data_IF_295176381040
#
_entry.id   IF_295176381040
#
_cell.length_a   1.000
_cell.length_b   1.000
_cell.length_c   1.000
_cell.angle_alpha   90.00
_cell.angle_beta   90.00
_cell.angle_gamma   90.00
#
_symmetry.space_group_name_H-M   'P 1'
#
loop_
_entity.id
_entity.type
_entity.pdbx_description
1 polymer ?
#
# COMPACT_ATOMS: atom_id res chain seq x y z
N UNK A 1 32.86 -19.21 23.57
CA UNK A 1 31.90 -19.50 22.80
C UNK A 1 31.45 -18.63 22.21
N UNK A 2 30.38 -17.29 22.25
CA UNK A 2 29.78 -16.73 21.23
C UNK A 2 30.84 -15.09 20.85
N UNK A 3 31.32 -14.96 21.94
CA UNK A 3 32.65 -14.01 21.63
C UNK A 3 33.77 -14.66 20.60
N UNK A 4 34.48 -15.97 20.78
CA UNK A 4 35.21 -16.74 19.88
C UNK A 4 34.86 -17.08 18.43
N UNK A 5 33.26 -17.19 18.39
CA UNK A 5 33.06 -17.58 17.24
C UNK A 5 32.19 -16.37 16.11
N UNK A 6 32.22 -15.27 16.96
CA UNK A 6 31.93 -14.10 16.07
C UNK A 6 32.79 -12.69 16.38
N UNK A 7 33.43 -12.60 17.53
CA UNK A 7 33.96 -11.56 17.81
C UNK A 7 35.91 -11.62 17.33
N UNK A 8 36.80 -13.23 17.72
CA UNK A 8 37.52 -13.49 16.66
C UNK A 8 37.70 -13.31 15.06
N UNK A 9 37.08 -13.42 14.19
CA UNK A 9 37.02 -13.04 12.79
C UNK A 9 37.11 -11.86 12.72
N UNK A 10 35.98 -10.92 13.06
CA UNK A 10 35.77 -9.70 13.36
C UNK A 10 37.30 -8.37 13.86
N UNK A 11 37.54 -9.12 15.29
CA UNK A 11 38.34 -8.33 16.42
C UNK A 11 39.54 -9.00 16.48
N UNK A 12 40.05 -9.68 16.12
CA UNK A 12 41.38 -10.72 16.09
C UNK A 12 42.10 -9.50 17.71
N UNK A 13 42.32 -9.99 18.84
CA UNK A 13 43.04 -9.24 19.83
C UNK A 13 41.91 -8.93 21.10
N UNK A 14 40.59 -8.97 20.79
CA UNK A 14 39.68 -9.01 21.85
C UNK A 14 40.04 -10.28 22.83
N UNK A 15 40.33 -10.77 22.14
CA UNK A 15 40.31 -12.64 23.19
C UNK A 15 41.39 -12.65 23.93
N UNK A 16 42.94 -11.33 23.41
CA UNK A 16 43.92 -11.16 24.33
C UNK A 16 43.43 -10.28 25.89
N UNK A 17 42.23 -9.90 26.20
CA UNK A 17 41.86 -9.50 27.30
C UNK A 17 42.23 -9.91 27.92
N UNK A 18 42.77 -9.08 29.51
CA UNK A 18 42.79 -10.19 30.61
C UNK A 18 41.88 -10.58 31.43
N UNK A 19 41.76 -11.65 31.66
CA UNK A 19 40.30 -12.46 32.17
C UNK A 19 39.51 -11.70 33.18
N UNK A 20 40.41 -10.89 34.37
CA UNK A 20 39.12 -9.97 34.37
C UNK A 20 38.95 -8.91 33.89
N UNK A 21 38.81 -8.36 32.63
CA UNK A 21 38.18 -7.55 31.80
C UNK A 21 37.25 -7.96 31.13
N UNK A 22 37.42 -9.37 30.98
CA UNK A 22 36.71 -9.95 29.69
C UNK A 22 34.93 -10.17 29.81
N UNK A 23 34.81 -9.72 31.09
CA UNK A 23 33.23 -10.22 31.00
C UNK A 23 32.70 -8.51 30.75
N UNK A 24 33.03 -7.72 31.26
CA UNK A 24 32.60 -6.07 31.43
C UNK A 24 33.31 -5.64 30.02
N UNK A 25 33.87 -6.15 29.27
CA UNK A 25 34.01 -5.47 27.37
C UNK A 25 33.01 -6.91 27.08
N UNK A 26 32.68 -8.11 27.40
CA UNK A 26 31.74 -8.90 26.43
C UNK A 26 30.09 -8.40 26.57
N UNK A 27 30.33 -7.55 28.23
CA UNK A 27 28.75 -7.07 28.71
C UNK A 27 28.71 -5.52 27.79
N UNK A 28 29.41 -5.09 27.16
CA UNK A 28 29.89 -3.48 26.44
C UNK A 28 29.50 -3.41 25.80
N UNK A 29 30.16 -5.03 24.44
CA UNK A 29 30.15 -5.43 23.38
C UNK A 29 28.54 -5.68 23.51
N UNK A 30 28.32 -6.57 23.76
CA UNK A 30 26.52 -6.82 23.89
C UNK A 30 25.59 -5.64 24.32
N UNK A 31 25.63 -4.78 24.87
CA UNK A 31 24.79 -3.61 24.79
C UNK A 31 25.08 -2.74 23.87
N UNK A 32 25.93 -2.29 23.33
CA UNK A 32 26.39 -1.72 21.81
C UNK A 32 25.84 -2.54 20.81
N UNK A 33 25.63 -3.80 20.59
CA UNK A 33 25.09 -4.50 19.72
C UNK A 33 23.49 -4.52 19.88
N UNK A 34 23.22 -4.39 20.96
CA UNK A 34 21.45 -4.47 21.42
C UNK A 34 21.11 -2.85 20.93
N UNK A 35 22.02 -1.68 21.29
CA UNK A 35 21.85 -0.37 21.05
C UNK A 35 21.68 0.13 19.48
N UNK A 36 22.48 -0.81 18.87
CA UNK A 36 22.50 -0.88 17.55
C UNK A 36 21.05 -1.29 16.66
N UNK A 37 21.33 -2.64 16.83
CA UNK A 37 19.68 -2.90 16.85
C UNK A 37 18.15 -1.97 17.10
N UNK A 38 18.18 -1.87 18.21
CA UNK A 38 17.14 -1.16 18.59
C UNK A 38 17.43 0.27 17.62
N UNK A 39 18.40 0.74 17.43
CA UNK A 39 18.32 2.35 16.64
C UNK A 39 18.10 1.92 14.92
N UNK A 40 18.75 0.69 14.65
CA UNK A 40 18.02 0.26 13.43
C UNK A 40 16.53 0.07 12.76
N UNK A 41 16.21 -0.98 13.58
CA UNK A 41 14.42 -1.37 14.28
C UNK A 41 13.76 0.35 14.10
N UNK A 42 13.96 1.32 14.85
CA UNK A 42 13.48 2.65 14.66
C UNK A 42 14.05 3.29 13.35
N UNK A 43 15.14 3.47 12.95
CA UNK A 43 15.06 3.77 11.86
C UNK A 43 14.72 2.98 10.45
N UNK A 44 14.32 2.10 10.63
CA UNK A 44 13.40 1.10 9.60
C UNK A 44 11.92 1.59 9.86
N UNK A 45 11.26 1.58 11.17
CA UNK A 45 10.23 2.14 11.46
C UNK A 45 9.89 3.71 10.31
N UNK A 46 10.93 4.41 10.56
CA UNK A 46 10.88 5.97 10.41
C UNK A 46 10.53 5.41 8.73
N UNK A 47 11.51 5.33 8.50
CA UNK A 47 11.55 4.99 6.93
C UNK A 47 10.47 4.61 6.26
N UNK A 48 9.66 3.04 7.07
CA UNK A 48 8.44 2.72 6.55
C UNK A 48 7.01 3.87 6.74
N UNK A 49 7.42 4.53 7.73
CA UNK A 49 6.20 5.67 8.25
C UNK A 49 6.22 6.48 6.66
N UNK A 50 7.70 7.35 6.16
CA UNK A 50 7.69 7.88 5.60
C UNK A 50 7.66 7.55 3.73
N UNK A 51 7.49 6.46 3.53
CA UNK A 51 7.52 5.33 2.26
C UNK A 51 6.18 5.52 2.49
N UNK A 52 5.11 4.99 3.25
CA UNK A 52 4.00 5.14 2.89
C UNK A 52 3.20 6.44 3.06
N UNK A 53 3.58 7.35 3.82
CA UNK A 53 2.77 8.96 3.77
C UNK A 53 3.03 8.83 1.84
N UNK A 54 4.25 8.63 2.21
CA UNK A 54 4.82 9.40 0.65
C UNK A 54 3.87 8.83 -0.82
N UNK A 55 4.13 7.63 -0.80
CA UNK A 55 2.87 6.38 -1.52
C UNK A 55 1.30 6.80 -1.55
N UNK A 56 0.89 7.24 -0.40
CA UNK A 56 -0.54 7.53 -0.03
C UNK A 56 -0.52 9.33 -0.60
N UNK A 57 0.04 9.95 -0.24
CA UNK A 57 0.15 11.06 -1.06
C UNK A 57 -0.01 11.25 -2.44
N UNK A 58 0.04 9.98 -3.37
CA UNK A 58 0.08 9.68 -4.86
C UNK A 58 -1.34 9.36 -5.02
N UNK A 59 -2.18 8.84 -3.73
CA UNK A 59 -3.83 9.08 -4.18
C UNK A 59 -4.35 10.16 -4.29
N UNK A 60 -3.78 11.35 -4.04
CA UNK A 60 -5.07 12.68 -3.68
C UNK A 60 -5.91 12.83 -5.01
N UNK A 61 -4.94 12.51 -6.41
CA UNK A 61 -6.06 12.63 -7.59
C UNK A 61 -7.49 11.99 -7.43
N UNK A 62 -7.61 10.58 -6.69
CA UNK A 62 -8.61 9.62 -6.67
C UNK A 62 -9.75 10.68 -6.18
N UNK A 63 -9.75 11.96 -5.42
CA UNK A 63 -11.00 12.54 -4.95
C UNK A 63 -11.66 13.08 -5.97
N UNK A 64 -10.75 13.52 -7.52
CA UNK A 64 -11.40 14.26 -8.70
C UNK A 64 -12.12 13.41 -9.26
N UNK A 65 -12.06 12.15 -9.18
CA UNK A 65 -13.03 10.67 -10.12
C UNK A 65 -14.62 10.97 -9.85
N UNK A 66 -15.21 11.49 -8.80
CA UNK A 66 -16.87 11.54 -8.44
C UNK A 66 -16.84 12.91 -10.07
N UNK A 67 -16.33 14.11 -9.62
CA UNK A 67 -16.54 15.13 -10.80
C UNK A 67 -16.42 14.75 -12.11
N UNK A 68 -15.79 13.86 -12.58
CA UNK A 68 -15.40 13.16 -14.02
C UNK A 68 -16.80 12.67 -14.43
N UNK A 69 -17.18 11.70 -13.82
CA UNK A 69 -18.70 11.06 -14.23
C UNK A 69 -19.53 11.76 -13.86
N UNK A 70 -20.02 12.81 -13.16
CA UNK A 70 -21.22 13.64 -12.85
C UNK A 70 -21.59 14.77 -13.73
N UNK A 71 -22.92 13.92 -14.34
CA UNK A 71 -23.55 14.58 -15.41
C UNK A 71 -22.68 14.80 -16.82
N UNK A 72 -21.55 13.78 -16.87
CA UNK A 72 -20.88 14.23 -18.34
C UNK A 72 -21.30 13.40 -19.13
N UNK A 73 -22.22 12.23 -18.70
CA UNK A 73 -22.71 11.47 -20.26
C UNK A 73 -21.16 10.36 -20.28
N UNK A 74 -20.22 10.09 -19.81
CA UNK A 74 -19.45 9.34 -20.28
C UNK A 74 -19.17 8.33 -20.02
N UNK A 75 -18.84 6.70 -21.08
CA UNK A 75 -19.17 5.64 -21.28
C UNK A 75 -18.71 4.78 -19.65
N UNK A 76 -18.74 3.50 -18.72
CA UNK A 76 -18.09 2.95 -18.04
C UNK A 76 -17.15 3.18 -18.17
N UNK A 77 -16.10 3.19 -17.67
CA UNK A 77 -14.38 2.97 -17.30
C UNK A 77 -13.76 1.75 -17.75
N UNK A 78 -13.09 1.40 -18.68
CA UNK A 78 -12.70 0.45 -19.18
C UNK A 78 -10.91 -0.14 -18.54
N UNK A 79 -10.32 0.83 -18.15
CA UNK A 79 -8.63 1.08 -17.65
C UNK A 79 -8.63 1.77 -16.50
N UNK A 80 -7.53 1.13 -15.68
CA UNK A 80 -7.26 2.18 -14.47
C UNK A 80 -6.79 3.43 -15.10
N UNK A 81 -6.71 4.62 -13.81
CA UNK A 81 -6.81 5.94 -13.62
C UNK A 81 -5.08 6.26 -14.05
N UNK A 82 -4.93 7.53 -14.54
CA UNK A 82 -3.48 7.50 -15.16
C UNK A 82 -2.37 7.97 -14.28
N UNK A 83 -2.84 8.16 -12.70
CA UNK A 83 -1.94 8.45 -12.23
C UNK A 83 -1.62 7.42 -10.96
N UNK A 84 -2.23 5.77 -11.35
CA UNK A 84 -1.77 4.57 -10.70
C UNK A 84 -0.92 4.46 -10.98
N UNK A 85 0.46 4.35 -11.55
CA UNK A 85 1.41 3.63 -11.63
C UNK A 85 2.67 4.73 -10.82
N UNK A 86 1.94 5.39 -10.41
CA UNK A 86 3.16 6.74 -9.61
C UNK A 86 2.67 6.19 -8.09
N UNK A 87 1.51 5.59 -7.94
CA UNK A 87 1.39 5.13 -6.24
C UNK A 87 2.24 4.23 -5.80
N UNK A 88 2.85 3.02 -6.05
CA UNK A 88 3.74 2.20 -5.55
C UNK A 88 5.12 2.76 -6.03
N UNK A 89 5.45 3.98 -7.13
CA UNK A 89 6.29 4.41 -7.44
C UNK A 89 7.98 4.51 -6.22
N UNK A 90 7.73 5.29 -5.32
CA UNK A 90 8.16 5.77 -3.96
C UNK A 90 8.85 4.46 -3.29
N UNK A 91 7.89 2.94 -3.36
CA UNK A 91 8.33 1.89 -3.09
C UNK A 91 9.46 1.34 -4.26
N UNK A 92 8.94 0.69 -5.01
CA UNK A 92 9.33 0.74 -6.29
C UNK A 92 11.29 1.16 -6.20
N UNK A 93 11.26 2.11 -6.72
CA UNK A 93 12.24 3.45 -6.38
C UNK A 93 13.42 2.84 -5.20
N UNK A 94 12.64 2.70 -4.26
CA UNK A 94 13.15 2.41 -3.06
C UNK A 94 13.78 0.95 -2.89
N UNK A 95 12.97 -0.02 -3.49
CA UNK A 95 13.77 -1.52 -3.34
C UNK A 95 14.31 -1.91 -4.87
N UNK A 96 14.92 -0.86 -5.76
CA UNK A 96 15.65 -0.98 -6.67
C UNK A 96 16.82 -0.25 -6.53
N UNK A 97 16.27 0.51 -6.14
CA UNK A 97 17.77 1.23 -5.77
C UNK A 97 18.89 0.40 -4.92
N UNK A 98 20.34 0.75 -5.10
CA UNK A 98 20.99 0.35 -4.64
C UNK A 98 21.16 -0.06 -2.46
N UNK A 99 20.17 1.43 -2.33
CA UNK A 99 20.13 1.48 -0.17
C UNK A 99 18.75 0.19 -0.49
N UNK A 100 17.79 -0.23 -1.47
CA UNK A 100 16.90 -1.69 -1.14
C UNK A 100 17.53 -2.71 -1.01
N UNK A 101 18.76 -3.10 -2.39
CA UNK A 101 19.93 -4.29 -2.08
C UNK A 101 20.06 -4.55 -1.21
N UNK A 102 20.64 -3.24 -0.51
CA UNK A 102 21.17 -3.70 1.11
C UNK A 102 20.09 -4.31 2.15
N UNK A 103 19.19 -4.09 1.82
CA UNK A 103 17.96 -4.84 3.08
C UNK A 103 18.04 -6.35 2.49
N UNK A 104 18.04 -7.09 2.78
CA UNK A 104 17.59 -8.68 2.59
C UNK A 104 16.35 -8.97 2.06
N UNK A 105 16.48 -9.80 1.53
CA UNK A 105 15.20 -10.00 0.99
C UNK A 105 13.83 -10.16 1.77
N UNK A 106 14.26 -10.95 2.66
CA UNK A 106 12.67 -10.92 3.39
C UNK A 106 12.38 -9.59 4.42
N UNK A 107 13.33 -8.85 4.25
CA UNK A 107 12.94 -7.39 5.00
C UNK A 107 12.16 -7.13 3.71
N UNK A 108 13.00 -6.80 2.64
CA UNK A 108 11.98 -6.37 1.18
C UNK A 108 10.88 -6.60 1.38
N UNK A 109 10.13 -8.02 1.43
CA UNK A 109 9.31 -8.44 1.17
C UNK A 109 8.07 -7.54 2.60
N UNK A 110 8.84 -7.75 3.70
CA UNK A 110 8.01 -7.08 4.63
C UNK A 110 7.51 -5.92 4.59
N UNK A 111 8.72 -4.56 4.32
CA UNK A 111 8.51 -3.81 3.84
C UNK A 111 7.71 -3.17 2.80
N UNK A 112 7.67 -4.09 1.76
CA UNK A 112 6.70 -3.85 0.77
C UNK A 112 5.18 -4.29 1.13
N UNK A 113 4.95 -5.31 2.56
CA UNK A 113 3.92 -6.01 2.49
C UNK A 113 3.06 -4.76 3.42
N UNK A 114 4.01 -3.88 4.14
CA UNK A 114 3.56 -3.17 4.90
C UNK A 114 3.24 -1.59 5.05
N UNK A 115 4.10 -1.40 3.71
CA UNK A 115 3.47 0.03 2.81
C UNK A 115 2.37 -0.54 1.61
N UNK A 116 2.33 -1.56 1.49
CA UNK A 116 0.74 -2.09 0.82
C UNK A 116 -0.32 -1.94 1.40
N UNK A 117 0.15 -2.06 2.60
CA UNK A 117 -1.16 -2.29 3.80
C UNK A 117 -1.77 -1.08 3.86
N UNK A 118 -0.49 0.22 4.29
CA UNK A 118 -0.72 1.78 4.55
C UNK A 118 -1.42 2.03 3.21
N UNK A 119 -0.83 1.92 2.22
CA UNK A 119 -2.07 2.05 0.83
C UNK A 119 -2.99 1.80 0.86
N UNK A 120 -3.26 0.59 1.01
CA UNK A 120 -4.50 -0.41 1.08
C UNK A 120 -5.89 0.67 2.14
N UNK A 121 -5.30 0.47 3.14
CA UNK A 121 -6.00 1.09 4.29
C UNK A 121 -6.46 2.41 4.11
N UNK A 122 -5.24 3.33 3.48
CA UNK A 122 -5.81 4.92 3.04
C UNK A 122 -6.74 5.11 1.75
N UNK A 123 -6.21 3.93 0.97
CA UNK A 123 -7.58 4.10 -0.48
C UNK A 123 -8.83 3.59 0.12
N UNK A 124 -9.07 2.32 1.01
CA UNK A 124 -10.19 1.74 1.49
C UNK A 124 -11.12 3.38 1.94
N UNK A 125 -10.19 4.50 3.05
CA UNK A 125 -11.05 5.33 3.50
C UNK A 125 -11.46 6.39 2.31
N UNK A 126 -10.92 6.83 1.17
CA UNK A 126 -10.54 7.40 0.60
C UNK A 126 -11.93 7.08 -0.55
N UNK A 127 -12.06 5.33 -0.77
CA UNK A 127 -12.99 5.15 -1.76
C UNK A 127 -14.64 5.01 -1.16
N UNK A 128 -14.82 4.53 0.23
CA UNK A 128 -15.44 4.39 1.07
C UNK A 128 -16.06 5.68 1.32
N UNK A 129 -15.39 6.40 1.35
CA UNK A 129 -15.77 8.09 1.41
C UNK A 129 -16.48 8.86 -0.22
N UNK A 130 -15.86 8.58 -0.80
CA UNK A 130 -16.37 8.81 -2.30
C UNK A 130 -17.16 8.48 -2.63
N UNK A 131 -17.81 7.02 -2.34
CA UNK A 131 -18.98 6.11 -3.03
C UNK A 131 -19.97 6.58 -2.07
N UNK A 132 -20.04 6.56 -0.57
CA UNK A 132 -20.91 7.41 -0.14
C UNK A 132 -21.84 8.96 -0.22
N UNK A 133 -20.22 9.56 -0.84
CA UNK A 133 -20.81 11.02 -1.42
C UNK A 133 -21.40 10.82 -2.26
N UNK A 134 -21.43 10.43 -3.66
CA UNK A 134 -21.72 10.38 -4.71
C UNK A 134 -22.82 9.34 -4.58
N UNK A 135 -23.56 8.65 -3.82
CA UNK A 135 -24.67 8.03 -3.40
C UNK A 135 -26.00 8.77 -3.05
N UNK A 136 -25.30 8.97 -1.88
CA UNK A 136 -26.33 10.43 -1.23
C UNK A 136 -26.46 11.86 -2.12
N UNK A 137 -25.46 11.91 -2.94
CA UNK A 137 -25.57 13.12 -4.05
C UNK A 137 -26.58 13.10 -5.74
N UNK A 138 -26.58 11.62 -5.41
CA UNK A 138 -27.93 10.85 -6.49
C UNK A 138 -28.72 10.54 -5.90
N UNK A 139 -29.07 10.32 -4.90
CA UNK A 139 -30.80 10.30 -4.19
C UNK A 139 -30.89 11.22 -3.98
N UNK A 140 -30.22 12.59 -3.65
CA UNK A 140 -30.93 14.05 -3.76
C UNK A 140 -31.28 14.51 -4.21
N UNK A 141 -30.73 14.34 -5.71
CA UNK A 141 -30.98 14.94 -7.08
C UNK A 141 -32.11 13.96 -6.68
N UNK A 142 -32.31 12.09 -7.21
CA UNK A 142 -33.96 11.71 -7.03
C UNK A 142 -34.51 12.46 -6.57
N UNK A 143 -34.45 12.88 -5.90
CA UNK A 143 -35.95 13.47 -4.92
C UNK A 143 -36.07 14.96 -5.61
N UNK A 144 -35.34 15.51 -6.22
CA UNK A 144 -35.72 16.69 -6.59
C UNK A 144 -35.78 16.83 -8.02
N UNK A 145 -35.68 15.45 -8.84
CA UNK A 145 -36.25 15.68 -9.67
C UNK A 145 -37.52 15.11 -9.96
N UNK A 146 -38.40 15.90 -10.47
CA UNK A 146 -39.77 15.38 -10.85
C UNK A 146 -40.32 14.54 -11.91
N UNK A 147 -40.14 13.18 -10.83
CA UNK A 147 -40.52 12.03 -12.13
C UNK A 147 -40.26 12.03 -13.45
N UNK A 148 -39.34 12.03 -14.24
CA UNK A 148 -38.68 12.02 -15.36
C UNK A 148 -38.34 10.78 -15.80
N UNK A 149 -38.84 10.13 -16.99
CA UNK A 149 -38.16 9.06 -17.28
C UNK A 149 -36.90 7.98 -17.11
N UNK A 150 -37.05 6.54 -16.89
CA UNK A 150 -36.37 5.68 -17.33
C UNK A 150 -35.17 5.28 -17.32
N UNK A 151 -34.50 5.14 -16.44
CA UNK A 151 -33.68 3.56 -16.34
C UNK A 151 -32.65 3.89 -17.51
N UNK A 152 -31.33 4.86 -16.92
CA UNK A 152 -29.88 4.64 -17.44
C UNK A 152 -29.55 3.22 -16.62
N UNK A 153 -29.39 2.43 -17.05
CA UNK A 153 -28.82 1.32 -16.03
C UNK A 153 -27.35 1.41 -15.30
N UNK A 154 -27.02 2.12 -16.08
CA UNK A 154 -25.57 2.76 -15.00
C UNK A 154 -25.69 3.93 -14.76
N UNK A 155 -25.81 4.19 -13.09
CA UNK A 155 -25.71 5.06 -11.97
C UNK A 155 -24.14 6.06 -12.67
N UNK A 156 -24.00 7.31 -11.86
CA UNK A 156 -22.85 7.95 -11.76
C UNK A 156 -21.73 6.91 -10.25
N UNK A 157 -22.09 6.75 -9.71
CA UNK A 157 -22.22 5.90 -8.75
C UNK A 157 -21.52 4.44 -9.09
N UNK A 158 -22.42 3.76 -10.11
CA UNK A 158 -21.62 2.69 -11.06
C UNK A 158 -20.37 3.08 -11.68
N UNK A 159 -20.36 4.25 -12.37
CA UNK A 159 -19.06 4.61 -13.08
C UNK A 159 -18.09 4.48 -12.41
N UNK A 160 -17.84 5.58 -10.83
CA UNK A 160 -17.19 5.62 -9.89
C UNK A 160 -16.93 4.17 -9.41
N UNK A 161 -17.87 3.29 -8.78
CA UNK A 161 -17.18 2.41 -8.52
C UNK A 161 -16.47 1.31 -9.29
N UNK A 162 -17.07 1.22 -10.40
CA UNK A 162 -15.99 0.73 -11.37
C UNK A 162 -14.50 1.17 -11.92
N UNK A 163 -14.20 2.63 -11.85
CA UNK A 163 -13.17 3.61 -11.95
C UNK A 163 -12.29 2.53 -10.41
N UNK A 164 -12.96 2.92 -8.98
CA UNK A 164 -11.93 2.85 -8.26
C UNK A 164 -11.54 0.74 -8.34
N UNK A 165 -12.50 0.18 -8.44
CA UNK A 165 -12.32 -1.40 -9.18
C UNK A 165 -11.37 -1.68 -9.72
N UNK A 166 -11.19 -0.86 -11.13
CA UNK A 166 -9.95 -0.89 -12.25
C UNK A 166 -8.73 -0.59 -10.92
N UNK A 167 -8.55 0.39 -10.12
CA UNK A 167 -7.82 1.31 -9.78
C UNK A 167 -6.96 0.30 -8.70
N UNK A 168 -8.07 -0.41 -7.65
CA UNK A 168 -7.41 -1.55 -6.52
C UNK A 168 -6.80 -2.65 -7.84
N UNK A 169 -7.34 -2.86 -8.70
CA UNK A 169 -6.62 -4.20 -9.82
C UNK A 169 -5.95 -4.39 -9.98
N UNK A 170 -5.04 -2.84 -10.23
CA UNK A 170 -3.59 -2.22 -11.00
C UNK A 170 -3.01 -2.02 -9.67
N UNK A 171 -3.40 -1.61 -8.80
CA UNK A 171 -2.63 -1.19 -6.97
C UNK A 171 -2.23 -3.13 -7.18
N UNK A 172 -3.13 -4.12 -7.37
CA UNK A 172 -2.86 -5.61 -6.46
C UNK A 172 -1.69 -5.53 -7.49
N UNK A 173 -1.54 -5.24 -8.84
CA UNK A 173 -0.80 -6.11 -10.03
C UNK A 173 0.85 -4.88 -9.92
N UNK A 174 0.64 -3.79 -9.47
CA UNK A 174 2.03 -3.47 -9.16
C UNK A 174 2.43 -3.84 -6.92
N UNK A 175 2.05 -4.18 -6.66
CA UNK A 175 2.03 -4.77 -5.50
C UNK A 175 2.91 -6.62 -5.97
N UNK A 176 2.32 -6.82 -6.49
CA UNK A 176 2.89 -8.24 -7.05
C UNK A 176 4.41 -8.17 -7.89
N UNK A 177 4.36 -6.89 -8.58
CA UNK A 177 6.01 -6.27 -8.97
C UNK A 177 6.80 -6.21 -7.94
N UNK A 178 6.69 -6.04 -6.68
CA UNK A 178 7.54 -5.68 -5.55
C UNK A 178 7.20 -7.23 -4.91
N UNK A 179 6.67 -7.95 -5.26
CA UNK A 179 7.20 -9.78 -4.62
C UNK A 179 5.70 -9.70 -3.78
N UNK A 180 5.11 -8.60 -3.36
CA UNK A 180 3.75 -8.82 -2.35
C UNK A 180 2.09 -9.85 -3.11
N UNK A 181 2.01 -10.91 -2.29
CA UNK A 181 0.42 -11.23 -2.59
C UNK A 181 -0.61 -10.68 -1.80
N UNK A 182 -0.61 -9.65 -2.95
CA UNK A 182 -1.75 -8.60 -2.95
C UNK A 182 -3.29 -9.54 -2.15
N UNK A 183 -3.46 -10.73 -2.83
CA UNK A 183 -4.66 -11.30 -2.16
C UNK A 183 -4.76 -12.27 -0.67
N UNK A 184 -3.31 -12.22 -0.02
CA UNK A 184 -3.23 -12.23 1.26
C UNK A 184 -2.72 -11.28 2.06
N UNK A 185 -2.92 -10.15 1.77
CA UNK A 185 -3.01 -8.78 2.55
C UNK A 185 -4.66 -8.34 3.06
N UNK A 186 -5.23 -8.41 4.02
CA UNK A 186 -6.61 -8.42 4.81
C UNK A 186 -6.84 -7.07 4.32
N UNK A 187 -5.74 -6.33 4.77
CA UNK A 187 -6.27 -4.74 3.99
C UNK A 187 -6.37 -4.42 2.10
N UNK A 188 -5.92 -5.15 1.06
CA UNK A 188 -6.25 -5.09 0.01
C UNK A 188 -7.65 -5.68 -0.23
N UNK A 189 -7.86 -7.16 0.21
CA UNK A 189 -9.05 -7.65 0.26
C UNK A 189 -10.28 -7.33 0.45
N UNK A 190 -9.85 -6.59 1.88
CA UNK A 190 -11.27 -5.17 2.41
C UNK A 190 -11.36 -3.84 1.60
N UNK A 191 -10.32 -3.58 0.99
CA UNK A 191 -10.38 -2.68 0.20
C UNK A 191 -11.16 -3.08 -1.58
N UNK A 192 -10.39 -4.36 -1.62
CA UNK A 192 -11.24 -4.14 -3.29
C UNK A 192 -12.85 -5.23 -3.09
N UNK A 193 -13.01 -5.40 -1.92
CA UNK A 193 -14.49 -5.72 -1.70
C UNK A 193 -15.02 -4.60 -1.59
N UNK A 194 -14.69 -3.60 -0.81
CA UNK A 194 -15.33 -2.41 -0.67
C UNK A 194 -15.76 -1.64 -1.88
N UNK A 195 -15.16 -1.74 -3.15
CA UNK A 195 -15.58 -1.39 -4.19
C UNK A 195 -15.48 -2.36 -5.24
N UNK A 196 -16.34 -3.72 -5.23
CA UNK A 196 -16.38 -4.68 -5.64
C UNK A 196 -17.74 -3.94 -6.37
N UNK A 197 -17.77 -4.38 -8.01
CA UNK A 197 -18.85 -3.51 -8.52
C UNK A 197 -19.74 -4.76 -8.44
N UNK A 198 -21.23 -5.01 -8.99
CA UNK A 198 -22.44 -5.85 -8.94
C UNK A 198 -21.72 -6.81 -10.39
N UNK A 199 -22.62 -8.04 -9.80
CA UNK A 199 -22.13 -9.25 -11.63
C UNK A 199 -22.53 -8.27 -12.74
N UNK A 200 -23.76 -7.80 -12.85
CA UNK A 200 -24.18 -7.34 -13.90
C UNK A 200 -23.26 -6.36 -14.65
N UNK A 201 -22.18 -5.33 -13.86
CA UNK A 201 -21.19 -4.40 -14.21
C UNK A 201 -19.88 -5.01 -14.58
N UNK A 202 -19.55 -6.42 -13.84
CA UNK A 202 -18.26 -7.05 -13.75
C UNK A 202 -18.40 -7.87 -15.45
N UNK A 203 -19.38 -7.96 -15.28
CA UNK A 203 -19.83 -8.68 -16.93
C UNK A 203 -19.60 -7.72 -18.14
N UNK A 204 -20.08 -6.62 -17.94
CA UNK A 204 -20.11 -5.26 -18.78
C UNK A 204 -18.13 -4.76 -19.01
N UNK A 205 -17.45 -5.16 -18.02
CA UNK A 205 -16.03 -4.87 -18.10
C UNK A 205 -15.09 -5.78 -18.38
N UNK A 206 -15.74 -6.89 -18.61
CA UNK A 206 -15.07 -8.39 -19.45
C UNK A 206 -14.12 -9.13 -18.11
N UNK A 207 -15.20 -8.81 -17.24
CA UNK A 207 -14.06 -9.59 -15.80
C UNK A 207 -14.64 -11.35 -15.91
N UNK A 208 -14.20 -12.21 -16.31
CA UNK A 208 -14.85 -13.48 -15.56
C UNK A 208 -14.48 -13.81 -13.89
N UNK A 209 -15.32 -14.31 -13.47
CA UNK A 209 -15.65 -14.73 -11.95
C UNK A 209 -14.63 -15.17 -11.56
#
# INVERSE_FOLDING_TARGET
AWLDEIVEPALPGLLCLPPALQPDCSAAVRCGARSLAASADTLGAAVLAQLGGTCTAQLAPARAIPALYRLTGRPLPTAASLFMPEVTRPLRDLLHHQAGERLGEAARREWAAEVGGVVCRHFLQLATSMLDGVRKDEEARRRYARKADAASSTTDADKVCVQLFLDVEALGAQLREVGVDAPRLADYCALRDAVRPDLTLMESIGGAA
#
